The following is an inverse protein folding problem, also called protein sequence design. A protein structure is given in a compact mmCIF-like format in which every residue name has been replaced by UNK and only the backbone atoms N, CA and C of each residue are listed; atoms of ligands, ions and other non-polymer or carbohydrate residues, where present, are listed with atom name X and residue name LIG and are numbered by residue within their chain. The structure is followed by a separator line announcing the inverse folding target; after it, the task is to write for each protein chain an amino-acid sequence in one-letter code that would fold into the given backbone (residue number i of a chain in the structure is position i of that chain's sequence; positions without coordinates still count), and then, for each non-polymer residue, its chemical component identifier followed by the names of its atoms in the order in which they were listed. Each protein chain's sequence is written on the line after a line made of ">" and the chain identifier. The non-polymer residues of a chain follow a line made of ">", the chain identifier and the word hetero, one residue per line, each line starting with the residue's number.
data_IF_256792339210
#
_entry.id   IF_256792339210
#
_cell.length_a   1.000
_cell.length_b   1.000
_cell.length_c   1.000
_cell.angle_alpha   90.00
_cell.angle_beta   90.00
_cell.angle_gamma   90.00
#
_symmetry.space_group_name_H-M   'P 1'
#
loop_
_entity.id
_entity.type
_entity.pdbx_description
1 polymer ?
#
# COMPACT_ATOMS: atom_id res chain seq x y z
N UNK A 1 -32.52 78.58 25.74
CA UNK A 1 -32.13 79.18 24.57
C UNK A 1 -32.00 78.72 23.06
N UNK A 2 -33.12 78.64 22.17
CA UNK A 2 -33.43 78.07 21.11
C UNK A 2 -33.25 76.76 20.32
N UNK A 3 -34.48 76.23 19.37
CA UNK A 3 -34.43 74.69 19.41
C UNK A 3 -34.13 74.07 18.14
N UNK A 4 -34.46 72.80 17.92
CA UNK A 4 -34.50 71.69 17.13
C UNK A 4 -33.59 71.43 16.40
N UNK A 5 -33.34 70.18 15.75
CA UNK A 5 -34.44 69.44 15.17
C UNK A 5 -33.78 67.64 14.54
N UNK A 6 -34.15 67.17 15.11
CA UNK A 6 -34.68 65.54 14.26
C UNK A 6 -34.79 65.69 13.04
N UNK A 7 -34.13 64.88 12.14
CA UNK A 7 -35.33 64.37 11.17
C UNK A 7 -34.58 63.40 10.26
N UNK A 8 -34.77 62.01 10.18
CA UNK A 8 -34.26 61.10 9.52
C UNK A 8 -34.11 61.03 7.79
N UNK A 9 -33.54 59.92 7.15
CA UNK A 9 -33.67 59.31 5.80
C UNK A 9 -32.87 60.33 5.22
N UNK A 10 -31.76 59.25 4.27
CA UNK A 10 -31.81 57.71 4.26
C UNK A 10 -31.20 57.41 2.67
N UNK A 11 -30.76 55.97 2.37
CA UNK A 11 -30.45 55.58 1.14
C UNK A 11 -28.67 55.81 0.61
N UNK A 12 -28.52 54.60 0.49
CA UNK A 12 -27.45 54.07 -0.31
C UNK A 12 -26.31 54.29 -0.89
N UNK A 13 -25.89 53.39 -1.37
CA UNK A 13 -24.72 53.15 -2.56
C UNK A 13 -23.05 52.90 -1.67
N UNK A 14 -22.32 51.92 -1.96
CA UNK A 14 -21.62 51.56 -2.70
C UNK A 14 -20.26 52.20 -2.16
N UNK A 15 -19.01 50.85 -2.32
CA UNK A 15 -17.27 50.80 -1.90
C UNK A 15 -16.77 51.33 -1.35
N UNK A 16 -15.90 50.69 -0.43
CA UNK A 16 -14.23 50.10 -0.81
C UNK A 16 -13.75 50.89 0.22
N UNK A 17 -12.56 49.99 0.90
CA UNK A 17 -11.70 49.65 0.78
C UNK A 17 -11.02 49.17 2.66
N UNK A 18 -10.61 48.20 2.92
CA UNK A 18 -9.93 47.17 2.23
C UNK A 18 -10.21 45.98 3.71
N UNK A 19 -10.18 44.86 3.02
CA UNK A 19 -10.38 43.12 3.51
C UNK A 19 -8.99 42.76 4.14
N UNK A 20 -8.94 42.47 5.56
CA UNK A 20 -7.40 41.73 6.18
C UNK A 20 -7.19 40.54 5.24
N UNK A 21 -5.89 40.78 5.26
CA UNK A 21 -5.44 38.94 5.51
C UNK A 21 -5.56 37.84 4.44
N UNK A 22 -5.33 38.06 3.13
CA UNK A 22 -4.81 36.75 2.45
C UNK A 22 -5.34 35.50 3.25
N UNK A 23 -5.90 34.54 3.02
CA UNK A 23 -5.67 33.18 3.38
C UNK A 23 -4.55 32.48 2.67
N UNK A 24 -3.65 31.83 3.41
CA UNK A 24 -2.07 31.64 2.51
C UNK A 24 -3.20 30.20 1.71
N UNK A 25 -2.85 30.34 0.00
CA UNK A 25 -3.09 29.05 -0.50
C UNK A 25 -3.51 27.67 -0.49
N UNK A 26 -4.62 27.51 -1.00
CA UNK A 26 -5.16 26.23 -1.68
C UNK A 26 -4.12 25.59 -2.23
N UNK A 27 -3.24 24.83 -1.56
CA UNK A 27 -2.55 23.67 -1.90
C UNK A 27 -3.25 23.16 -3.05
N UNK A 28 -3.45 22.93 -4.15
CA UNK A 28 -4.54 22.30 -5.03
C UNK A 28 -3.49 20.80 -4.64
N UNK A 29 -4.49 20.16 -4.25
CA UNK A 29 -4.47 18.41 -4.52
C UNK A 29 -4.70 17.96 -5.49
N UNK A 30 -3.61 18.07 -6.58
CA UNK A 30 -3.72 17.33 -7.92
C UNK A 30 -4.84 16.44 -7.97
N UNK A 31 -5.77 16.23 -8.50
CA UNK A 31 -6.90 15.05 -8.89
C UNK A 31 -5.47 13.78 -8.75
N UNK A 32 -6.10 13.28 -7.56
CA UNK A 32 -5.48 11.91 -7.47
C UNK A 32 -6.48 10.89 -8.86
N UNK A 33 -5.48 10.68 -9.42
CA UNK A 33 -5.11 9.66 -10.67
C UNK A 33 -5.89 8.32 -10.19
N UNK A 34 -6.95 8.21 -10.57
CA UNK A 34 -7.18 6.69 -10.46
C UNK A 34 -6.49 5.49 -10.77
N UNK A 35 -5.45 4.64 -9.73
CA UNK A 35 -4.82 4.20 -10.08
C UNK A 35 -5.43 3.16 -11.13
N UNK A 36 -4.48 2.13 -12.41
CA UNK A 36 -4.72 1.62 -13.24
C UNK A 36 -6.28 0.06 -12.73
N UNK A 37 -5.16 -0.12 -12.13
CA UNK A 37 -5.96 -1.32 -11.54
C UNK A 37 -6.77 -1.34 -10.86
N UNK A 38 -7.15 -0.33 -10.36
CA UNK A 38 -8.52 0.04 -9.57
C UNK A 38 -9.35 0.41 -10.39
N UNK A 39 -9.40 1.02 -11.62
CA UNK A 39 -10.47 1.25 -12.59
C UNK A 39 -10.57 -0.49 -12.88
N UNK A 40 -9.53 -0.83 -13.54
CA UNK A 40 -9.87 -2.12 -14.20
C UNK A 40 -10.55 -3.16 -12.77
N UNK A 41 -10.54 -2.98 -11.55
CA UNK A 41 -11.22 -3.87 -10.59
C UNK A 41 -12.56 -3.53 -10.77
N UNK A 42 -12.98 -2.10 -10.97
CA UNK A 42 -14.16 -1.65 -10.70
C UNK A 42 -15.45 -1.98 -11.78
N UNK A 43 -14.45 -1.94 -13.25
CA UNK A 43 -15.21 -1.78 -14.43
C UNK A 43 -15.09 -3.66 -15.30
N UNK A 44 -13.89 -4.36 -14.30
CA UNK A 44 -14.01 -5.84 -15.14
C UNK A 44 -13.79 -6.99 -14.23
N UNK A 45 -13.07 -6.85 -13.17
CA UNK A 45 -13.06 -7.80 -12.19
C UNK A 45 -14.11 -8.10 -11.38
N UNK A 46 -14.87 -6.97 -11.22
CA UNK A 46 -15.91 -7.50 -10.27
C UNK A 46 -17.41 -7.80 -10.56
N UNK A 47 -17.20 -7.41 -12.00
CA UNK A 47 -18.44 -8.08 -13.23
C UNK A 47 -17.92 -9.44 -13.15
N UNK A 48 -16.56 -9.79 -13.52
CA UNK A 48 -16.18 -11.29 -14.18
C UNK A 48 -16.43 -12.02 -12.54
N UNK A 49 -15.88 -12.05 -11.32
CA UNK A 49 -16.14 -12.32 -9.74
C UNK A 49 -17.86 -12.24 -10.05
N UNK A 50 -18.76 -11.54 -10.18
CA UNK A 50 -20.10 -11.74 -10.08
C UNK A 50 -20.96 -12.91 -10.90
N UNK A 51 -20.26 -12.90 -12.03
CA UNK A 51 -20.86 -13.82 -13.22
C UNK A 51 -20.14 -15.50 -12.58
N UNK A 52 -18.77 -15.16 -11.91
CA UNK A 52 -18.59 -16.67 -11.86
C UNK A 52 -18.96 -17.17 -10.42
N UNK A 53 -19.16 -16.08 -9.28
CA UNK A 53 -19.95 -16.99 -8.00
C UNK A 53 -20.97 -16.44 -7.45
N UNK A 54 -21.98 -15.82 -9.05
CA UNK A 54 -23.39 -15.84 -8.57
C UNK A 54 -23.65 -14.47 -7.36
N UNK A 55 -23.08 -13.75 -6.97
CA UNK A 55 -23.24 -12.96 -5.77
C UNK A 55 -24.36 -12.35 -6.07
N UNK A 56 -25.57 -11.84 -4.90
CA UNK A 56 -26.60 -11.61 -5.18
C UNK A 56 -26.07 -9.93 -4.79
N UNK A 57 -25.69 -9.67 -3.85
CA UNK A 57 -25.26 -8.12 -3.30
C UNK A 57 -23.66 -8.15 -4.45
N UNK A 58 -23.65 -6.61 -4.67
CA UNK A 58 -22.81 -5.87 -5.40
C UNK A 58 -21.69 -5.97 -4.04
N UNK A 59 -22.05 -5.55 -2.84
CA UNK A 59 -20.74 -5.53 -1.64
C UNK A 59 -20.17 -6.61 -1.24
N UNK A 60 -21.22 -8.08 -1.59
CA UNK A 60 -20.04 -9.35 -1.36
C UNK A 60 -18.91 -9.63 -2.20
N UNK A 61 -18.87 -8.84 -3.25
CA UNK A 61 -18.18 -9.00 -4.22
C UNK A 61 -16.55 -8.98 -3.52
N UNK A 62 -15.39 -10.11 -3.29
CA UNK A 62 -14.66 -9.93 -2.76
C UNK A 62 -13.39 -8.62 -3.42
N UNK A 63 -12.84 -8.01 -2.58
CA UNK A 63 -12.12 -7.14 -2.25
C UNK A 63 -10.53 -6.89 -1.76
N UNK A 64 -9.25 -6.25 -2.71
CA UNK A 64 -8.42 -6.25 -1.58
C UNK A 64 -8.33 -5.07 -0.42
N UNK A 65 -7.95 -5.80 0.80
CA UNK A 65 -8.21 -4.33 1.89
C UNK A 65 -7.31 -4.04 2.21
N UNK A 66 -5.46 -4.89 2.22
CA UNK A 66 -4.50 -4.03 2.35
C UNK A 66 -3.33 -5.02 1.54
N UNK A 67 -1.74 -4.80 1.61
CA UNK A 67 -0.98 -5.21 1.33
C UNK A 67 -0.01 -5.38 2.22
N UNK A 68 0.50 -6.17 2.89
CA UNK A 68 1.35 -6.53 3.77
C UNK A 68 2.92 -6.73 3.24
N UNK A 69 3.93 -5.89 3.03
CA UNK A 69 5.18 -6.09 2.87
C UNK A 69 5.82 -6.46 4.38
N UNK A 70 6.45 -7.51 4.47
CA UNK A 70 7.33 -7.77 5.36
C UNK A 70 8.92 -7.94 5.08
N UNK A 71 9.98 -7.84 5.90
CA UNK A 71 11.22 -7.98 5.73
C UNK A 71 11.73 -8.49 6.94
N UNK A 72 12.09 -9.90 6.80
CA UNK A 72 13.47 -10.48 8.50
C UNK A 72 14.54 -10.19 7.96
N UNK A 73 15.14 -9.00 8.82
CA UNK A 73 16.62 -8.59 8.87
C UNK A 73 17.14 -9.40 9.67
N UNK A 74 17.47 -10.89 9.78
CA UNK A 74 17.98 -11.61 11.38
C UNK A 74 19.48 -11.06 11.45
N UNK A 75 20.18 -10.42 11.09
CA UNK A 75 21.78 -9.60 11.21
C UNK A 75 21.83 -8.23 11.63
N UNK A 76 20.69 -7.90 11.72
CA UNK A 76 20.01 -6.32 12.42
C UNK A 76 20.60 -6.76 13.86
N UNK A 77 20.41 -7.94 14.22
CA UNK A 77 20.80 -8.10 15.51
C UNK A 77 21.83 -7.74 16.27
N UNK A 78 23.05 -7.67 14.92
CA UNK A 78 24.22 -7.06 15.47
C UNK A 78 24.58 -6.31 14.79
N UNK A 79 24.01 -5.80 13.35
CA UNK A 79 24.53 -4.55 12.98
C UNK A 79 23.31 -3.70 12.38
N UNK A 80 22.61 -2.20 13.53
CA UNK A 80 21.67 -1.38 12.55
C UNK A 80 21.89 -0.85 11.79
N UNK A 81 22.79 -1.02 10.66
CA UNK A 81 22.79 0.07 10.05
C UNK A 81 22.44 -0.81 8.71
N UNK A 82 22.79 -2.34 8.51
CA UNK A 82 21.88 -3.06 7.19
C UNK A 82 20.23 -2.95 7.95
N UNK A 83 19.48 -2.47 9.01
CA UNK A 83 18.39 -2.26 9.04
C UNK A 83 18.14 -1.07 8.28
N UNK A 84 18.83 0.12 8.62
CA UNK A 84 18.50 1.04 8.00
C UNK A 84 18.65 1.24 6.27
N UNK A 85 19.56 0.09 5.88
CA UNK A 85 19.35 0.02 4.54
C UNK A 85 18.23 -0.82 4.26
N UNK A 86 17.68 -1.63 4.88
CA UNK A 86 16.62 -2.29 4.65
C UNK A 86 15.35 -1.32 4.72
N UNK A 87 15.78 -0.21 5.64
CA UNK A 87 14.24 0.66 5.45
C UNK A 87 14.53 1.62 3.96
N UNK A 88 15.47 1.82 4.03
CA UNK A 88 15.82 2.50 2.57
C UNK A 88 14.99 1.94 1.45
N UNK A 89 15.43 0.56 1.34
CA UNK A 89 14.97 0.06 0.01
C UNK A 89 13.21 -0.62 0.08
N UNK A 90 12.69 -0.67 1.15
CA UNK A 90 11.44 -0.85 1.40
C UNK A 90 10.66 0.59 1.36
N UNK A 91 11.31 1.72 1.60
CA UNK A 91 10.68 2.37 1.27
C UNK A 91 10.91 3.40 -0.24
N UNK A 92 11.63 2.91 -0.81
CA UNK A 92 12.05 2.76 -2.65
C UNK A 92 10.96 2.07 -3.12
N UNK A 93 10.71 0.94 -2.47
CA UNK A 93 9.33 -0.12 -3.18
C UNK A 93 8.29 0.44 -2.92
N UNK A 94 7.83 0.89 -1.74
CA UNK A 94 6.30 1.07 -1.36
C UNK A 94 5.99 2.55 -1.18
N UNK A 95 6.88 3.61 -1.41
CA UNK A 95 6.60 4.82 -1.57
C UNK A 95 6.10 5.52 -0.08
N UNK A 96 6.13 4.23 0.98
CA UNK A 96 5.91 4.81 2.28
C UNK A 96 6.95 4.45 3.11
N UNK A 97 7.53 5.25 4.27
CA UNK A 97 8.23 4.88 5.39
C UNK A 97 7.76 3.60 6.53
N UNK A 98 8.76 2.42 6.06
CA UNK A 98 7.90 1.85 7.19
C UNK A 98 8.27 1.63 8.04
N UNK A 99 8.04 0.91 9.38
CA UNK A 99 7.86 0.64 10.62
C UNK A 99 8.89 -0.25 10.93
N UNK A 100 9.71 -0.15 11.47
CA UNK A 100 10.59 -1.01 12.31
C UNK A 100 9.80 -2.02 13.08
N UNK A 101 10.49 -3.25 13.03
CA UNK A 101 9.36 -4.12 14.07
C UNK A 101 10.86 -4.67 15.17
N UNK A 102 10.04 -4.62 16.59
CA UNK A 102 10.93 -5.36 17.78
C UNK A 102 10.74 -6.77 17.78
N UNK A 103 11.81 -7.26 18.53
CA UNK A 103 11.71 -8.02 19.19
C UNK A 103 10.74 -8.40 20.49
N UNK A 104 9.49 -9.34 20.66
CA UNK A 104 8.78 -9.49 21.84
C UNK A 104 9.39 -10.09 23.42
N UNK A 105 10.30 -10.98 22.51
CA UNK A 105 11.00 -12.53 23.53
C UNK A 105 12.19 -11.89 23.13
N UNK A 106 13.25 -12.09 24.42
CA UNK A 106 14.29 -12.83 24.23
C UNK A 106 14.79 -14.02 24.03
N UNK A 107 15.37 -14.44 23.00
CA UNK A 107 15.71 -15.66 22.46
C UNK A 107 17.38 -16.13 21.87
N UNK A 108 18.57 -16.55 23.21
CA UNK A 108 19.54 -17.19 23.10
C UNK A 108 19.92 -17.25 21.56
N UNK A 109 19.58 -18.47 21.05
CA UNK A 109 20.00 -18.99 19.97
C UNK A 109 19.86 -18.38 19.11
N UNK A 110 18.98 -17.35 18.90
CA UNK A 110 19.18 -16.45 17.54
C UNK A 110 19.93 -15.06 18.26
N UNK A 111 20.41 -14.54 19.08
CA UNK A 111 20.94 -13.86 20.03
C UNK A 111 20.23 -12.45 19.91
N UNK A 112 19.33 -12.58 20.02
CA UNK A 112 18.21 -11.97 19.84
C UNK A 112 17.97 -10.96 21.50
N UNK A 113 18.30 -9.64 21.76
CA UNK A 113 17.09 -9.09 23.50
C UNK A 113 15.81 -8.79 23.32
N UNK A 114 14.91 -8.78 24.06
CA UNK A 114 13.68 -8.08 23.76
C UNK A 114 14.02 -6.58 23.65
N UNK A 115 12.88 -6.58 23.16
CA UNK A 115 12.84 -4.61 22.36
C UNK A 115 13.91 -4.31 20.62
N UNK A 116 14.80 -5.29 20.69
CA UNK A 116 15.78 -4.82 19.64
C UNK A 116 15.07 -5.06 18.48
N UNK A 117 15.49 -4.00 17.79
CA UNK A 117 14.64 -4.44 16.21
C UNK A 117 15.22 -5.13 15.26
N UNK A 118 14.52 -5.60 14.89
CA UNK A 118 15.55 -7.34 13.92
C UNK A 118 14.48 -7.24 12.12
N UNK A 119 13.51 -6.13 12.01
CA UNK A 119 12.80 -6.15 10.63
C UNK A 119 12.08 -4.96 10.52
N UNK A 120 11.23 -4.38 9.14
CA UNK A 120 10.91 -3.86 9.06
C UNK A 120 9.68 -4.42 8.24
N UNK A 121 8.34 -3.43 8.31
CA UNK A 121 7.51 -3.72 7.88
C UNK A 121 6.39 -2.37 6.79
N UNK A 122 5.65 -2.87 5.85
CA UNK A 122 4.99 -1.48 5.87
C UNK A 122 3.76 -1.95 5.32
N UNK A 123 2.11 -1.07 5.47
CA UNK A 123 0.75 -2.00 5.41
C UNK A 123 0.72 -1.01 4.44
N UNK A 124 0.45 -1.36 3.41
CA UNK A 124 -0.65 -0.22 1.77
C UNK A 124 -1.58 -1.02 1.65
N UNK A 125 -2.12 0.23 1.70
CA UNK A 125 -3.60 0.78 1.45
C UNK A 125 -4.28 1.41 0.52
N UNK A 126 -5.66 1.47 -0.09
CA UNK A 126 -5.97 2.48 -1.13
C UNK A 126 -5.08 2.33 -2.06
N UNK A 127 -5.00 3.57 -2.49
CA UNK A 127 -4.52 3.99 -4.03
C UNK A 127 -2.68 3.04 -4.11
N UNK A 128 -2.00 3.17 -3.23
CA UNK A 128 -0.70 3.09 -3.15
C UNK A 128 -0.54 0.96 -3.25
N UNK A 129 -1.63 0.51 -2.53
CA UNK A 129 -1.91 -1.19 -2.72
C UNK A 129 -1.29 -1.37 -4.24
N UNK A 130 -2.92 -0.61 -4.98
CA UNK A 130 -2.73 -0.86 -6.36
C UNK A 130 -1.61 -0.69 -7.25
N UNK A 131 -1.29 0.14 -6.74
CA UNK A 131 0.32 0.60 -7.39
C UNK A 131 1.22 0.26 -7.52
N UNK A 132 1.44 -0.49 -5.71
CA UNK A 132 2.10 -1.41 -5.45
C UNK A 132 2.25 -3.26 -6.67
N UNK A 133 0.74 -3.48 -6.13
CA UNK A 133 0.32 -4.43 -7.45
C UNK A 133 0.65 -4.42 -8.56
N UNK A 134 0.32 -3.53 -9.30
CA UNK A 134 0.46 -3.45 -10.80
C UNK A 134 2.32 -3.32 -10.88
N UNK A 135 3.14 -2.70 -10.60
CA UNK A 135 4.49 -2.86 -10.61
C UNK A 135 5.25 -4.35 -10.02
N UNK A 136 4.25 -4.87 -8.96
CA UNK A 136 4.90 -6.22 -8.95
C UNK A 136 4.15 -7.37 -9.83
N UNK A 137 2.96 -7.38 -10.53
CA UNK A 137 2.63 -8.06 -11.41
C UNK A 137 3.51 -7.83 -12.37
N UNK A 138 3.60 -6.50 -13.44
CA UNK A 138 3.98 -6.27 -14.32
C UNK A 138 6.00 -6.41 -14.66
N UNK A 139 6.42 -5.54 -13.74
CA UNK A 139 7.68 -5.89 -13.95
C UNK A 139 8.47 -6.79 -12.63
N UNK A 140 7.81 -6.28 -11.73
CA UNK A 140 9.21 -7.69 -10.55
C UNK A 140 8.90 -9.23 -10.54
N UNK A 141 7.53 -9.91 -11.01
CA UNK A 141 7.05 -10.92 -11.49
C UNK A 141 8.09 -11.62 -12.46
N UNK A 142 7.63 -10.72 -13.68
CA UNK A 142 8.87 -11.25 -14.63
C UNK A 142 10.58 -11.30 -14.42
N UNK A 143 11.08 -10.77 -13.70
CA UNK A 143 12.75 -10.05 -13.35
C UNK A 143 12.91 -11.43 -12.44
N UNK A 144 12.10 -12.20 -11.68
CA UNK A 144 12.49 -13.49 -10.43
C UNK A 144 13.02 -14.18 -11.35
N UNK A 145 14.30 -14.39 -10.86
CA UNK A 145 15.36 -15.44 -11.47
C UNK A 145 14.71 -16.76 -11.35
N UNK A 146 14.23 -17.75 -12.59
CA UNK A 146 13.53 -19.01 -12.30
C UNK A 146 11.99 -19.02 -12.17
N UNK A 147 11.19 -17.93 -12.48
CA UNK A 147 10.16 -17.69 -12.49
C UNK A 147 9.07 -18.90 -12.91
N UNK A 148 8.52 -19.61 -12.27
CA UNK A 148 7.79 -20.59 -13.01
C UNK A 148 6.00 -20.51 -12.61
N UNK A 149 6.08 -19.48 -12.41
CA UNK A 149 4.50 -19.02 -11.63
C UNK A 149 4.84 -19.23 -10.25
N UNK A 150 3.93 -18.41 -9.51
CA UNK A 150 3.37 -18.51 -8.03
C UNK A 150 2.87 -19.51 -7.81
N UNK A 151 2.61 -20.31 -6.46
CA UNK A 151 2.65 -21.55 -5.92
C UNK A 151 0.80 -21.31 -5.58
N UNK A 152 -0.24 -21.72 -6.85
CA UNK A 152 -1.87 -21.49 -6.61
C UNK A 152 -2.07 -22.07 -5.60
N UNK A 153 -1.85 -23.08 -4.85
CA UNK A 153 -2.16 -23.74 -3.63
C UNK A 153 -1.46 -23.43 -2.56
N UNK A 154 -0.31 -23.79 -2.34
CA UNK A 154 0.32 -23.52 -0.59
C UNK A 154 0.27 -22.12 -0.30
N UNK A 155 0.15 -20.67 -0.91
CA UNK A 155 0.35 -19.86 -0.42
C UNK A 155 -1.01 -19.20 0.50
N UNK A 156 -1.89 -19.94 -0.01
CA UNK A 156 -3.47 -19.16 0.77
C UNK A 156 -3.69 -19.91 2.36
N UNK A 157 -4.03 -19.32 2.86
CA UNK A 157 -4.38 -19.61 4.38
C UNK A 157 -5.39 -20.04 4.65
N UNK A 158 -6.17 -20.69 3.81
CA UNK A 158 -7.27 -21.27 4.63
C UNK A 158 -8.75 -20.31 4.17
N UNK A 159 -8.68 -18.79 4.58
CA UNK A 159 -9.40 -18.02 4.71
C UNK A 159 -9.69 -16.63 4.12
N UNK A 160 -9.20 -17.41 2.58
CA UNK A 160 -9.07 -15.74 1.30
C UNK A 160 -8.01 -15.13 1.45
N UNK A 161 -6.66 -15.22 2.51
CA UNK A 161 -5.70 -14.43 1.88
C UNK A 161 -4.51 -15.14 1.25
N UNK A 162 -3.14 -14.40 1.03
CA UNK A 162 -2.37 -14.74 -0.36
C UNK A 162 -0.75 -14.77 0.61
N UNK A 163 -0.25 -15.42 0.79
CA UNK A 163 1.22 -14.79 0.97
C UNK A 163 2.32 -15.61 -0.35
N UNK A 164 3.25 -14.49 -0.62
CA UNK A 164 4.39 -15.02 -1.68
C UNK A 164 5.31 -14.44 -0.75
N UNK A 165 5.99 -15.66 -0.59
CA UNK A 165 7.61 -15.08 -0.62
C UNK A 165 8.51 -14.52 -1.75
N UNK A 166 9.02 -13.84 -2.05
CA UNK A 166 10.40 -12.57 -2.76
C UNK A 166 11.96 -13.25 -2.35
N UNK A 167 12.61 -14.14 -2.68
CA UNK A 167 13.80 -14.41 -2.39
C UNK A 167 14.77 -13.07 -2.47
N UNK A 168 14.70 -12.21 -3.38
CA UNK A 168 15.94 -11.00 -3.65
C UNK A 168 14.83 -9.77 -3.73
N UNK A 169 15.22 -8.72 -3.50
CA UNK A 169 14.76 -7.26 -3.33
C UNK A 169 15.18 -6.91 -4.92
N UNK A 170 16.04 -6.99 -5.61
CA UNK A 170 16.68 -6.27 -6.56
C UNK A 170 15.56 -6.89 -8.04
N UNK A 171 14.61 -7.64 -7.60
CA UNK A 171 13.27 -7.99 -8.65
C UNK A 171 12.69 -6.52 -8.70
N UNK A 172 13.04 -4.87 -8.34
CA UNK A 172 12.14 -3.97 -8.36
C UNK A 172 13.16 -2.91 -8.70
N UNK A 173 12.98 -2.43 -9.95
CA UNK A 173 13.79 -1.46 -10.52
C UNK A 173 14.09 -0.25 -9.76
N UNK A 174 13.24 0.20 -9.10
CA UNK A 174 13.62 1.10 -7.97
C UNK A 174 14.87 0.64 -6.86
N UNK A 175 15.25 -0.29 -7.24
CA UNK A 175 16.41 -0.46 -5.77
C UNK A 175 17.57 -0.49 -7.18
N UNK A 176 18.81 0.36 -6.46
CA UNK A 176 19.76 0.09 -7.23
C UNK A 176 20.44 -1.03 -6.60
N UNK A 177 20.87 -1.94 -7.70
CA UNK A 177 22.14 -2.76 -7.88
C UNK A 177 23.48 -2.65 -6.78
N UNK A 178 24.37 -1.65 -7.36
CA UNK A 178 25.41 -0.99 -6.67
C UNK A 178 25.41 -0.87 -5.69
N UNK A 179 24.02 0.15 -4.44
CA UNK A 179 23.76 0.28 -3.43
C UNK A 179 23.56 -0.84 -2.63
N UNK A 180 23.26 -2.15 -3.16
CA UNK A 180 23.00 -3.37 -2.61
C UNK A 180 23.82 -4.10 -1.66
N UNK A 181 24.18 -3.94 -0.23
CA UNK A 181 24.75 -4.58 0.42
C UNK A 181 24.94 -5.61 0.46
N UNK A 182 23.59 -6.16 0.87
CA UNK A 182 22.90 -7.60 0.68
C UNK A 182 21.99 -8.07 0.11
N UNK A 183 21.60 -8.75 -0.80
CA UNK A 183 20.50 -9.86 -0.99
C UNK A 183 19.48 -10.02 0.00
N UNK A 184 18.27 -9.76 0.34
CA UNK A 184 17.46 -9.87 1.03
C UNK A 184 15.71 -10.03 0.38
N UNK A 185 15.25 -11.16 1.45
CA UNK A 185 14.07 -11.96 0.81
C UNK A 185 12.81 -10.63 1.73
N UNK A 186 11.93 -10.87 0.97
CA UNK A 186 10.10 -10.16 1.29
C UNK A 186 9.16 -11.29 1.65
N UNK A 187 8.16 -11.07 2.45
CA UNK A 187 7.09 -11.61 2.47
C UNK A 187 6.05 -10.72 2.51
N UNK A 188 5.33 -10.66 1.24
CA UNK A 188 4.16 -10.41 0.95
C UNK A 188 2.99 -10.87 1.47
N UNK A 189 2.08 -10.18 2.30
CA UNK A 189 0.96 -10.55 2.16
C UNK A 189 -0.54 -10.26 1.85
N UNK A 190 -0.99 -10.61 0.92
CA UNK A 190 -2.18 -10.04 0.44
C UNK A 190 -3.63 -10.28 0.77
N UNK A 191 -4.54 -8.96 1.73
CA UNK A 191 -5.67 -9.48 2.50
C UNK A 191 -6.75 -9.07 1.65
N UNK A 192 -7.46 -9.91 1.44
CA UNK A 192 -8.53 -9.58 0.49
C UNK A 192 -9.82 -10.55 2.06
N UNK A 193 -11.43 -9.64 1.28
CA UNK A 193 -12.24 -9.84 2.43
C UNK A 193 -12.90 -11.23 1.56
N UNK A 194 -12.68 -12.08 0.48
CA UNK A 194 -12.76 -13.35 0.49
C UNK A 194 -13.12 -14.13 1.63
N UNK A 195 -13.72 -15.41 2.03
CA UNK A 195 -14.39 -16.49 2.68
C UNK A 195 -13.49 -17.64 2.43
N UNK A 196 -13.41 -17.26 1.05
CA UNK A 196 -12.75 -18.66 0.51
C UNK A 196 -11.86 -18.75 -0.37
N UNK A 197 -10.38 -19.70 -0.49
CA UNK A 197 -9.61 -19.74 -0.83
C UNK A 197 -9.83 -19.47 -2.57
N UNK A 198 -10.85 -20.07 -3.10
CA UNK A 198 -11.10 -20.79 -4.19
C UNK A 198 -11.88 -18.84 -5.16
N UNK A 199 -12.52 -17.91 -4.01
CA UNK A 199 -12.79 -16.47 -4.36
C UNK A 199 -11.71 -15.84 -4.25
N UNK A 200 -10.59 -16.10 -3.09
CA UNK A 200 -9.16 -15.33 -3.34
C UNK A 200 -8.63 -15.70 -4.49
N UNK A 201 -7.98 -16.56 -4.64
CA UNK A 201 -7.43 -16.97 -6.40
C UNK A 201 -8.41 -16.74 -7.70
N UNK A 202 -9.50 -16.39 -7.53
CA UNK A 202 -10.23 -16.22 -8.77
C UNK A 202 -10.03 -14.78 -9.05
N UNK A 203 -9.91 -13.89 -7.65
CA UNK A 203 -9.55 -12.45 -7.27
C UNK A 203 -8.30 -12.38 -8.08
N UNK A 204 -6.96 -13.13 -7.11
CA UNK A 204 -5.91 -12.53 -7.64
C UNK A 204 -5.70 -13.17 -10.05
N UNK A 205 -6.34 -14.24 -9.49
CA UNK A 205 -6.10 -14.49 -11.18
C UNK A 205 -6.50 -13.34 -11.99
N UNK A 206 -7.50 -12.81 -11.55
CA UNK A 206 -7.96 -11.58 -12.12
C UNK A 206 -7.25 -10.38 -12.24
N UNK A 207 -6.47 -10.53 -11.37
CA UNK A 207 -5.30 -9.21 -11.02
C UNK A 207 -4.27 -9.42 -12.25
N UNK A 208 -4.52 -11.31 -13.27
CA UNK A 208 -3.29 -11.11 -13.56
C UNK A 208 -2.32 -11.40 -12.65
N UNK A 209 -2.44 -12.20 -11.50
CA UNK A 209 -1.14 -13.08 -11.00
C UNK A 209 -0.89 -14.20 -11.65
N UNK A 210 0.34 -14.57 -11.94
CA UNK A 210 0.58 -15.79 -12.36
C UNK A 210 1.21 -16.81 -11.77
N UNK A 211 -0.20 -17.94 -11.42
CA UNK A 211 -0.34 -18.81 -10.70
C UNK A 211 0.27 -19.82 -11.75
N UNK A 212 1.29 -20.68 -10.96
CA UNK A 212 1.56 -22.23 -11.60
C UNK A 212 0.46 -22.75 -11.80
N UNK A 213 0.08 -23.77 -13.04
CA UNK A 213 -0.91 -24.21 -13.18
C UNK A 213 -0.76 -25.99 -12.41
#
# INVERSE_FOLDING_TARGET
>A
MGPAASKKAAKADRAKDAPIGAAPGKAAASPAEQPRLRKFYEEAVRKQLSEEFGYKNPMEVPKLEKIVINMGVGEAAGDQKKLDAAVGDLTAISGQRPVRTRAKKAIAGFKIREGQAIGCKVTLRKARMYEFLDRLVTIALPRVRDFRGIPGNRGFDGRGNYSLGLKEQIVFPEINYDKVDTVRGMDIVFVTTAKTDKEAKALLTAFQLPFQK
#
